data_IF_808427392588
#
_entry.id   IF_808427392588
#
_cell.length_a   1.000
_cell.length_b   1.000
_cell.length_c   1.000
_cell.angle_alpha   90.00
_cell.angle_beta   90.00
_cell.angle_gamma   90.00
#
_symmetry.space_group_name_H-M   'P 1'
#
loop_
_entity.id
_entity.type
_entity.pdbx_description
1 polymer ?
#
# COMPACT_ATOMS: atom_id res chain seq x y z
N UNK A 1 32.97 -65.13 -18.95
CA UNK A 1 32.00 -63.81 -19.93
C UNK A 1 31.64 -62.63 -19.21
N UNK A 2 32.54 -62.38 -19.23
CA UNK A 2 31.08 -60.67 -18.84
C UNK A 2 30.87 -59.75 -20.51
N UNK A 3 29.88 -59.12 -20.69
CA UNK A 3 28.79 -58.70 -21.83
C UNK A 3 29.67 -57.16 -21.36
N UNK A 4 30.16 -56.52 -22.24
CA UNK A 4 30.62 -55.05 -21.93
C UNK A 4 29.82 -54.48 -22.95
N UNK A 5 28.49 -53.44 -22.62
CA UNK A 5 28.07 -52.46 -23.38
C UNK A 5 28.40 -50.94 -23.45
N UNK A 6 28.76 -50.55 -24.46
CA UNK A 6 29.52 -49.44 -24.58
C UNK A 6 27.47 -48.08 -24.47
N UNK A 7 28.16 -47.89 -23.68
CA UNK A 7 27.85 -45.87 -23.71
C UNK A 7 28.41 -44.71 -24.44
N UNK A 8 28.24 -44.14 -24.96
CA UNK A 8 29.62 -43.18 -25.45
C UNK A 8 28.38 -41.92 -24.95
N UNK A 9 29.07 -40.93 -24.27
CA UNK A 9 28.50 -39.98 -23.36
C UNK A 9 28.28 -38.91 -24.60
N UNK A 10 27.60 -38.49 -24.82
CA UNK A 10 26.74 -36.99 -25.59
C UNK A 10 27.42 -36.07 -24.70
N UNK A 11 28.40 -35.41 -25.62
CA UNK A 11 28.98 -33.98 -25.15
C UNK A 11 27.86 -32.90 -25.41
N UNK A 12 27.20 -32.43 -23.68
CA UNK A 12 26.66 -31.38 -23.95
C UNK A 12 27.30 -30.04 -24.09
N UNK A 13 26.74 -28.83 -25.47
CA UNK A 13 27.65 -27.72 -25.08
C UNK A 13 27.98 -27.00 -23.98
N UNK A 14 29.02 -26.45 -23.89
CA UNK A 14 29.12 -25.48 -22.41
C UNK A 14 28.29 -24.39 -22.74
N UNK A 15 26.97 -24.46 -21.53
CA UNK A 15 26.69 -22.80 -21.15
C UNK A 15 27.09 -21.68 -20.98
N UNK A 16 27.03 -21.03 -21.89
CA UNK A 16 27.48 -19.40 -21.66
C UNK A 16 26.54 -18.85 -20.54
N UNK A 17 27.61 -18.87 -19.22
CA UNK A 17 27.45 -17.90 -18.03
C UNK A 17 27.00 -17.05 -18.40
N UNK A 18 25.78 -16.22 -18.46
CA UNK A 18 25.24 -14.78 -17.49
C UNK A 18 25.48 -14.48 -16.33
N UNK A 19 26.29 -13.73 -16.21
CA UNK A 19 27.03 -12.97 -14.85
C UNK A 19 25.97 -12.24 -14.09
N UNK A 20 24.97 -12.48 -13.78
CA UNK A 20 23.82 -11.08 -14.01
C UNK A 20 24.23 -9.78 -12.76
N UNK A 21 25.77 -9.61 -12.54
CA UNK A 21 25.86 -8.73 -11.36
C UNK A 21 27.36 -7.62 -11.71
N UNK A 22 27.59 -7.92 -12.95
CA UNK A 22 28.52 -6.98 -13.85
C UNK A 22 28.41 -5.70 -14.07
N UNK A 23 28.37 -4.65 -12.89
CA UNK A 23 28.01 -3.25 -13.03
C UNK A 23 29.00 -2.64 -14.25
N UNK A 24 28.45 -2.23 -15.15
CA UNK A 24 29.50 -1.40 -15.91
C UNK A 24 30.55 -0.33 -15.35
N UNK A 25 32.10 -0.59 -15.60
CA UNK A 25 33.01 -0.07 -15.13
C UNK A 25 32.51 1.54 -15.84
N UNK A 26 33.27 2.51 -15.01
CA UNK A 26 33.06 3.82 -15.18
C UNK A 26 34.09 4.51 -16.33
N UNK A 27 33.42 4.36 -17.32
CA UNK A 27 34.65 4.68 -18.38
C UNK A 27 34.79 3.33 -19.75
N UNK A 28 33.91 2.98 -19.63
CA UNK A 28 34.03 1.68 -21.09
C UNK A 28 32.67 2.43 -21.97
N UNK A 29 32.73 2.66 -23.33
CA UNK A 29 31.76 3.03 -23.90
C UNK A 29 30.93 1.96 -24.34
N UNK A 30 29.27 2.30 -24.22
CA UNK A 30 28.41 0.96 -23.95
C UNK A 30 28.37 0.91 -25.46
N UNK A 31 28.11 -0.72 -25.69
CA UNK A 31 28.15 -1.13 -27.16
C UNK A 31 27.14 -0.64 -27.96
N UNK A 32 27.25 0.06 -29.59
CA UNK A 32 26.37 0.32 -30.23
C UNK A 32 25.46 -0.72 -30.12
N UNK A 33 24.43 -0.29 -30.10
CA UNK A 33 22.67 -1.42 -30.58
C UNK A 33 22.62 -1.43 -32.23
N UNK A 34 21.80 -2.62 -32.67
CA UNK A 34 21.54 -2.58 -33.91
C UNK A 34 20.81 -1.28 -34.18
N UNK A 35 21.03 -0.92 -35.65
CA UNK A 35 20.75 0.47 -36.07
C UNK A 35 19.29 -0.44 -37.02
N UNK A 36 18.24 0.00 -36.32
CA UNK A 36 17.15 -0.24 -36.95
C UNK A 36 17.13 0.76 -38.65
N UNK A 37 16.82 0.01 -39.32
CA UNK A 37 16.65 0.92 -40.84
C UNK A 37 15.48 0.91 -41.08
N UNK A 38 15.54 2.37 -42.12
CA UNK A 38 14.18 3.19 -42.01
C UNK A 38 13.95 2.71 -43.70
N UNK A 39 12.88 2.21 -44.01
CA UNK A 39 12.22 2.04 -45.23
C UNK A 39 10.62 1.57 -45.12
N UNK A 40 9.90 2.77 -44.87
CA UNK A 40 8.21 2.90 -45.66
C UNK A 40 7.93 4.28 -45.75
N UNK A 41 7.49 4.82 -46.70
CA UNK A 41 7.42 6.13 -47.23
C UNK A 41 5.48 6.35 -47.42
N UNK A 42 4.91 7.56 -47.38
CA UNK A 42 3.75 7.90 -46.74
C UNK A 42 2.83 7.30 -47.92
N UNK A 43 1.85 6.69 -47.37
CA UNK A 43 0.71 6.66 -48.22
C UNK A 43 -0.68 7.79 -47.41
N UNK A 44 -1.07 8.96 -48.38
CA UNK A 44 -2.15 9.79 -48.06
C UNK A 44 -2.97 9.28 -47.83
N UNK A 45 -4.04 9.11 -47.11
CA UNK A 45 -5.28 8.74 -47.18
C UNK A 45 -6.52 9.82 -46.59
N UNK A 46 -6.93 10.38 -47.65
CA UNK A 46 -8.17 11.49 -46.76
C UNK A 46 -9.70 10.89 -45.95
N UNK A 47 -9.18 12.11 -45.05
CA UNK A 47 -10.31 12.23 -44.39
C UNK A 47 -11.43 13.14 -44.27
N UNK A 48 -12.40 14.26 -44.94
CA UNK A 48 -13.19 15.39 -45.35
C UNK A 48 -13.49 15.76 -44.01
N UNK A 49 -13.32 17.27 -44.34
CA UNK A 49 -13.40 18.48 -43.41
C UNK A 49 -15.57 18.32 -43.16
N UNK A 50 -15.20 18.54 -41.77
CA UNK A 50 -16.70 18.84 -41.66
C UNK A 50 -16.96 20.25 -41.57
N UNK A 51 -17.65 21.15 -41.63
CA UNK A 51 -18.17 22.34 -41.94
C UNK A 51 -18.89 22.63 -40.70
N UNK A 52 -18.72 23.68 -39.99
CA UNK A 52 -18.97 24.97 -40.37
C UNK A 52 -20.23 25.25 -39.49
N UNK A 53 -19.86 25.83 -38.14
CA UNK A 53 -20.52 27.01 -37.50
C UNK A 53 -20.47 28.15 -37.11
N UNK A 54 -20.92 28.98 -37.47
CA UNK A 54 -21.02 30.56 -37.17
C UNK A 54 -21.79 31.19 -35.46
N UNK A 55 -20.70 31.56 -35.57
CA UNK A 55 -21.75 32.42 -34.30
C UNK A 55 -22.21 33.42 -34.33
N UNK A 56 -23.58 33.89 -34.41
CA UNK A 56 -24.25 35.11 -34.92
C UNK A 56 -23.95 36.48 -34.02
N UNK A 57 -23.53 37.56 -34.59
CA UNK A 57 -24.84 38.86 -34.49
C UNK A 57 -24.03 39.27 -32.96
N UNK A 58 -23.26 41.07 -33.15
CA UNK A 58 -23.14 42.05 -32.34
C UNK A 58 -24.22 42.85 -33.46
N UNK A 59 -25.34 43.21 -32.42
CA UNK A 59 -26.09 44.65 -32.42
C UNK A 59 -25.34 45.95 -31.66
N UNK A 60 -25.12 46.86 -32.02
CA UNK A 60 -24.18 47.73 -31.40
C UNK A 60 -26.02 48.80 -31.21
N UNK A 61 -25.85 49.39 -30.28
CA UNK A 61 -26.34 50.92 -30.41
C UNK A 61 -25.26 51.69 -29.42
N UNK A 62 -26.01 53.24 -29.85
CA UNK A 62 -25.01 54.23 -29.73
C UNK A 62 -25.55 55.07 -28.06
N UNK A 63 -24.46 55.91 -27.74
CA UNK A 63 -24.18 57.45 -27.33
C UNK A 63 -25.24 57.18 -25.99
N UNK A 64 -24.07 58.26 -25.08
CA UNK A 64 -24.41 59.80 -24.36
C UNK A 64 -23.02 59.46 -23.65
N UNK A 65 -22.17 60.54 -23.78
CA UNK A 65 -21.70 61.23 -22.54
C UNK A 65 -22.36 62.72 -22.55
N UNK A 66 -22.72 63.04 -20.90
CA UNK A 66 -22.10 64.42 -20.47
C UNK A 66 -21.29 64.42 -19.08
N UNK A 67 -21.18 65.82 -18.83
CA UNK A 67 -19.87 66.19 -18.27
C UNK A 67 -19.41 66.49 -17.14
N UNK A 68 -17.90 66.97 -17.17
CA UNK A 68 -17.45 66.78 -15.57
C UNK A 68 -18.12 67.54 -14.58
N UNK A 69 -17.85 67.60 -13.24
CA UNK A 69 -18.06 68.12 -12.13
C UNK A 69 -16.17 68.46 -11.72
N UNK A 70 -15.89 69.41 -11.44
CA UNK A 70 -15.08 69.83 -10.02
C UNK A 70 -15.16 69.38 -8.91
N UNK A 71 -13.94 69.07 -8.03
CA UNK A 71 -13.83 69.55 -6.68
C UNK A 71 -14.58 68.67 -5.69
N UNK A 72 -13.76 68.03 -4.92
CA UNK A 72 -13.62 67.95 -3.10
C UNK A 72 -12.93 67.19 -3.27
N UNK A 73 -11.89 67.61 -2.28
CA UNK A 73 -10.93 66.11 -1.49
C UNK A 73 -11.75 66.37 -0.38
N UNK A 74 -12.25 64.86 0.01
CA UNK A 74 -12.37 64.70 1.70
C UNK A 74 -10.72 63.99 2.74
N UNK A 75 -10.80 64.19 3.86
CA UNK A 75 -9.52 63.90 4.67
C UNK A 75 -9.34 62.65 5.27
N UNK A 76 -8.63 62.09 5.05
CA UNK A 76 -8.04 60.79 5.81
C UNK A 76 -8.98 59.66 6.76
N UNK A 77 -8.98 59.00 5.89
CA UNK A 77 -9.52 57.45 6.78
C UNK A 77 -8.41 56.61 6.28
N UNK A 78 -7.37 56.25 7.66
CA UNK A 78 -6.33 54.85 7.77
C UNK A 78 -6.89 53.87 7.69
N UNK A 79 -7.05 53.35 6.06
CA UNK A 79 -7.34 51.74 6.48
C UNK A 79 -6.03 51.09 6.51
N UNK A 80 -6.29 50.60 7.89
CA UNK A 80 -5.23 49.63 8.03
C UNK A 80 -5.13 48.55 7.01
N UNK A 81 -4.46 48.19 5.79
CA UNK A 81 -4.02 47.48 4.92
C UNK A 81 -3.92 45.94 5.97
N UNK A 82 -4.29 44.90 5.60
CA UNK A 82 -4.02 43.36 6.67
C UNK A 82 -2.40 43.01 5.97
N UNK A 83 -1.92 42.22 6.81
CA UNK A 83 -0.57 41.90 6.37
C UNK A 83 -1.05 40.67 5.36
N UNK A 84 -0.27 41.32 4.32
CA UNK A 84 0.01 39.79 3.55
C UNK A 84 0.33 38.74 4.11
N UNK A 85 -0.59 37.25 3.83
CA UNK A 85 -0.05 36.30 4.46
C UNK A 85 0.76 35.40 3.80
N UNK A 86 2.01 35.65 4.17
CA UNK A 86 3.58 35.40 3.28
C UNK A 86 3.53 33.80 3.54
N UNK A 87 2.87 33.23 2.46
CA UNK A 87 2.86 31.78 1.93
C UNK A 87 4.22 31.46 2.08
N UNK A 88 4.83 31.16 3.33
CA UNK A 88 6.08 31.12 3.01
C UNK A 88 6.17 29.57 2.87
N UNK A 89 7.00 28.90 1.85
CA UNK A 89 6.71 27.92 1.26
C UNK A 89 7.70 26.73 1.84
N UNK A 90 7.28 25.84 1.96
CA UNK A 90 7.89 24.92 2.66
C UNK A 90 8.89 24.52 2.76
N UNK A 91 10.30 24.43 3.33
CA UNK A 91 11.27 23.85 3.25
C UNK A 91 11.68 22.42 2.97
N UNK A 92 12.05 22.00 1.92
CA UNK A 92 11.84 20.83 1.66
C UNK A 92 13.59 19.97 2.51
N UNK A 93 13.71 19.43 3.78
CA UNK A 93 14.62 18.71 3.97
C UNK A 93 14.68 17.52 4.04
N UNK A 94 14.77 16.71 3.10
CA UNK A 94 15.14 15.02 2.90
C UNK A 94 15.73 14.29 3.39
N UNK A 95 14.70 13.97 4.43
CA UNK A 95 15.37 12.97 6.08
C UNK A 95 14.63 12.07 5.48
N UNK A 96 15.69 10.67 5.42
CA UNK A 96 14.79 9.15 5.17
C UNK A 96 13.78 8.70 6.04
N UNK A 97 12.50 8.97 6.07
CA UNK A 97 11.37 8.10 7.06
C UNK A 97 10.69 9.16 8.06
N UNK A 98 11.15 10.26 7.43
CA UNK A 98 10.41 11.73 8.67
C UNK A 98 9.22 12.42 7.66
N UNK A 99 8.33 12.33 8.00
CA UNK A 99 7.37 13.39 6.79
C UNK A 99 8.12 15.03 7.35
N UNK A 100 8.31 15.62 5.88
CA UNK A 100 8.60 17.15 5.84
C UNK A 100 8.02 18.28 6.65
N UNK A 101 6.87 18.04 7.43
CA UNK A 101 6.54 18.62 8.01
C UNK A 101 5.51 18.30 9.25
N UNK A 102 6.09 17.30 9.74
CA UNK A 102 5.57 16.72 11.00
C UNK A 102 5.74 18.26 11.86
N UNK A 103 4.60 17.92 12.66
CA UNK A 103 4.37 19.10 14.45
C UNK A 103 5.46 18.46 15.11
N UNK A 104 6.02 19.52 15.85
CA UNK A 104 6.64 18.97 17.39
C UNK A 104 6.08 17.92 17.41
N UNK A 105 6.38 16.46 18.25
CA UNK A 105 5.36 15.57 18.50
C UNK A 105 5.03 14.62 17.86
N UNK A 106 4.91 14.76 16.60
CA UNK A 106 4.17 14.09 16.13
C UNK A 106 4.94 12.76 15.59
N UNK A 107 5.05 11.91 16.14
CA UNK A 107 5.87 10.32 16.66
C UNK A 107 5.26 9.38 15.51
N UNK A 108 5.96 8.73 14.43
CA UNK A 108 5.59 7.86 13.48
C UNK A 108 5.45 6.69 13.98
N UNK A 109 4.60 5.70 14.56
CA UNK A 109 4.56 4.43 14.55
C UNK A 109 5.12 3.51 13.08
N UNK A 110 6.18 2.58 13.12
CA UNK A 110 7.10 1.64 12.45
C UNK A 110 6.06 0.11 12.15
N UNK A 111 5.35 -0.06 11.63
CA UNK A 111 4.66 -1.18 11.08
C UNK A 111 5.65 -2.27 11.36
N UNK A 112 5.05 -3.22 11.75
CA UNK A 112 5.70 -4.63 11.82
C UNK A 112 4.66 -5.61 10.45
N UNK A 113 4.99 -5.42 9.52
CA UNK A 113 4.57 -5.50 7.98
C UNK A 113 4.22 -7.26 9.02
N UNK A 114 3.20 -7.78 9.75
CA UNK A 114 3.50 -8.74 10.56
C UNK A 114 4.59 -10.05 9.55
N UNK A 115 5.71 -10.11 10.54
CA UNK A 115 6.31 -11.16 9.18
C UNK A 115 5.53 -12.37 9.63
N UNK A 116 5.47 -12.91 8.51
CA UNK A 116 4.85 -14.12 8.12
C UNK A 116 4.41 -15.36 8.98
N UNK A 117 3.09 -14.89 9.61
CA UNK A 117 2.66 -16.04 10.24
C UNK A 117 2.97 -17.12 10.59
N UNK A 118 3.70 -17.97 11.45
CA UNK A 118 3.68 -19.34 10.78
C UNK A 118 2.58 -20.25 11.07
N UNK A 119 1.30 -19.56 11.73
CA UNK A 119 -0.11 -19.92 12.37
C UNK A 119 -0.66 -20.66 11.28
N UNK A 120 -0.19 -20.95 9.87
CA UNK A 120 -1.21 -21.24 8.98
C UNK A 120 -1.28 -22.31 8.99
N UNK A 121 -0.44 -23.45 9.74
CA UNK A 121 -0.21 -24.69 9.74
C UNK A 121 -0.98 -25.31 11.27
N UNK A 122 -1.60 -24.83 12.19
CA UNK A 122 -2.47 -25.53 13.25
C UNK A 122 -3.77 -25.65 13.07
N UNK A 123 -4.21 -25.63 11.69
CA UNK A 123 -5.75 -25.46 12.14
C UNK A 123 -6.24 -26.28 11.08
N UNK A 124 -5.49 -27.33 10.87
CA UNK A 124 -5.71 -28.64 10.00
C UNK A 124 -5.50 -29.82 11.12
N UNK A 125 -5.47 -29.92 12.38
CA UNK A 125 -5.34 -30.75 13.40
C UNK A 125 -6.28 -31.13 14.94
N UNK A 126 -7.59 -30.53 14.29
CA UNK A 126 -8.77 -31.02 15.27
C UNK A 126 -8.93 -32.50 14.73
N UNK A 127 -8.69 -33.59 15.66
CA UNK A 127 -9.40 -34.43 15.77
C UNK A 127 -10.97 -34.79 15.75
N UNK A 128 -11.46 -34.01 14.62
CA UNK A 128 -13.22 -33.79 14.42
C UNK A 128 -13.64 -34.89 13.36
N UNK A 129 -14.05 -35.98 13.69
CA UNK A 129 -14.77 -37.15 13.07
C UNK A 129 -14.35 -36.75 11.41
N UNK A 130 -13.37 -37.62 10.57
CA UNK A 130 -13.47 -37.64 9.28
C UNK A 130 -14.27 -38.92 8.68
N UNK A 131 -15.89 -38.39 8.15
CA UNK A 131 -16.45 -39.56 7.55
C UNK A 131 -16.11 -40.48 6.48
N UNK A 132 -15.93 -41.76 6.83
CA UNK A 132 -15.62 -42.43 5.75
C UNK A 132 -15.43 -42.51 4.52
N UNK A 133 -14.34 -42.44 3.66
CA UNK A 133 -14.74 -41.88 2.08
C UNK A 133 -15.93 -43.09 1.92
N UNK A 134 -16.54 -42.30 0.90
CA UNK A 134 -17.23 -43.07 -0.10
C UNK A 134 -17.07 -43.98 -0.49
N UNK A 135 -16.99 -45.09 -1.37
CA UNK A 135 -16.96 -46.25 -1.83
C UNK A 135 -16.46 -45.65 -3.12
N UNK A 136 -15.31 -45.97 -3.62
CA UNK A 136 -14.79 -45.51 -4.79
C UNK A 136 -15.61 -45.95 -5.66
N UNK A 137 -15.77 -45.55 -6.99
CA UNK A 137 -16.10 -45.93 -8.08
C UNK A 137 -15.04 -46.44 -8.83
N UNK A 138 -15.44 -47.49 -9.06
CA UNK A 138 -14.64 -48.37 -10.32
C UNK A 138 -13.77 -47.87 -11.48
N UNK A 139 -12.43 -48.46 -11.07
CA UNK A 139 -11.21 -47.55 -11.90
C UNK A 139 -11.71 -47.49 -12.68
N UNK A 140 -11.89 -45.73 -13.24
CA UNK A 140 -11.50 -45.06 -14.41
C UNK A 140 -10.25 -45.07 -14.81
N UNK A 141 -9.15 -45.84 -15.97
CA UNK A 141 -8.21 -45.47 -16.46
C UNK A 141 -8.12 -44.13 -16.60
N UNK A 142 -7.46 -43.04 -15.35
CA UNK A 142 -7.51 -41.65 -15.14
C UNK A 142 -6.09 -41.04 -16.24
N UNK A 143 -6.56 -41.09 -17.84
CA UNK A 143 -5.59 -40.43 -18.25
C UNK A 143 -5.34 -39.19 -18.11
N UNK A 144 -4.51 -38.63 -17.73
CA UNK A 144 -3.86 -37.57 -16.95
C UNK A 144 -4.19 -37.35 -16.12
N UNK A 145 -2.99 -37.27 -14.78
CA UNK A 145 -2.48 -37.10 -13.64
C UNK A 145 -3.22 -35.53 -13.70
N UNK A 146 -4.31 -35.03 -12.91
CA UNK A 146 -4.84 -33.79 -12.44
C UNK A 146 -3.64 -33.23 -11.40
N UNK A 147 -2.29 -32.47 -11.89
CA UNK A 147 -1.71 -32.13 -11.29
C UNK A 147 -2.35 -30.80 -11.42
N UNK A 148 -3.68 -30.91 -10.40
CA UNK A 148 -4.42 -29.13 -9.58
C UNK A 148 -2.99 -28.77 -9.67
N UNK A 149 -2.54 -27.93 -10.23
CA UNK A 149 -1.20 -26.90 -9.73
C UNK A 149 -1.77 -26.47 -8.39
N UNK A 150 -1.16 -27.24 -7.50
CA UNK A 150 -1.39 -26.45 -5.98
C UNK A 150 -0.73 -25.33 -5.81
N UNK A 151 -1.76 -24.15 -6.28
CA UNK A 151 -1.54 -22.68 -6.17
C UNK A 151 -0.87 -22.40 -5.28
N UNK A 152 0.37 -21.99 -5.27
CA UNK A 152 1.18 -21.51 -3.78
C UNK A 152 0.01 -21.11 -3.11
N UNK A 153 -0.29 -21.59 -1.94
CA UNK A 153 -0.42 -20.81 -1.07
C UNK A 153 0.02 -19.56 -0.61
N UNK A 154 -0.15 -18.53 -0.98
CA UNK A 154 0.13 -17.16 -0.61
C UNK A 154 -0.83 -16.79 0.82
N UNK A 155 0.35 -17.09 2.13
CA UNK A 155 -0.61 -16.93 3.15
C UNK A 155 0.24 -15.22 3.20
N UNK A 156 -0.31 -14.27 2.77
CA UNK A 156 -0.11 -12.91 2.88
C UNK A 156 -0.48 -12.88 4.48
N UNK A 157 0.10 -13.32 6.00
CA UNK A 157 -0.80 -13.37 6.46
C UNK A 157 0.09 -11.53 7.08
N UNK A 158 -0.41 -10.73 5.96
CA UNK A 158 -0.13 -9.54 6.31
C UNK A 158 -0.63 -8.37 4.94
N UNK A 159 -2.26 -8.32 5.71
CA UNK A 159 -3.29 -7.93 4.40
C UNK A 159 -2.70 -6.07 4.21
N UNK A 160 -3.28 -5.67 2.56
CA UNK A 160 -2.83 -5.06 1.96
C UNK A 160 -2.18 -3.67 2.63
N UNK A 161 -2.89 -3.47 4.03
CA UNK A 161 -2.80 -2.00 4.77
C UNK A 161 -3.16 -2.48 5.78
N UNK A 162 -2.66 -1.83 6.89
CA UNK A 162 -2.08 -1.61 8.49
C UNK A 162 -2.14 -0.01 9.04
N UNK A 163 -3.53 0.37 9.09
CA UNK A 163 -3.31 2.14 9.40
C UNK A 163 -1.78 2.03 10.46
N UNK A 164 -2.00 1.19 11.09
CA UNK A 164 -0.53 1.36 12.22
C UNK A 164 0.71 1.98 11.49
N UNK A 165 0.82 1.10 10.00
CA UNK A 165 2.13 0.85 9.27
C UNK A 165 2.69 2.39 8.87
N UNK A 166 3.76 2.93 9.72
CA UNK A 166 4.22 4.52 9.07
C UNK A 166 3.13 5.42 9.42
N UNK A 167 2.45 5.16 10.41
CA UNK A 167 1.55 6.41 10.90
C UNK A 167 1.45 6.99 12.13
N UNK A 168 1.52 7.93 12.36
CA UNK A 168 1.25 8.73 13.49
C UNK A 168 -0.43 8.91 14.14
N UNK A 169 -0.62 8.56 15.65
CA UNK A 169 -1.92 8.91 16.04
C UNK A 169 -2.26 10.69 15.75
N UNK A 170 -1.83 11.30 15.78
CA UNK A 170 -1.41 12.99 15.38
C UNK A 170 -2.36 13.21 13.99
N UNK A 171 -3.36 14.00 13.88
CA UNK A 171 -2.95 14.38 12.56
C UNK A 171 -2.37 15.24 12.36
N UNK A 172 -1.43 14.93 10.61
CA UNK A 172 -0.69 15.50 10.27
C UNK A 172 -0.56 15.74 8.80
N UNK A 173 0.18 17.03 8.52
CA UNK A 173 0.07 17.49 6.90
C UNK A 173 1.64 16.36 6.68
N UNK A 174 1.44 15.94 5.43
CA UNK A 174 2.41 14.75 4.84
C UNK A 174 2.69 14.35 3.91
N UNK A 175 3.65 14.31 2.73
CA UNK A 175 4.00 13.23 1.92
C UNK A 175 4.78 12.55 2.50
N UNK A 176 4.55 10.84 2.49
CA UNK A 176 5.10 9.33 2.45
C UNK A 176 5.62 8.80 1.09
N UNK A 177 6.88 8.48 1.41
CA UNK A 177 7.37 7.72 0.71
C UNK A 177 8.29 6.01 1.47
N UNK A 178 7.39 4.71 1.51
CA UNK A 178 7.83 4.01 2.23
C UNK A 178 8.43 2.64 1.42
N UNK A 179 9.55 2.28 1.08
CA UNK A 179 10.21 0.83 0.75
C UNK A 179 10.42 -0.12 1.34
N UNK A 180 9.52 -1.87 0.93
CA UNK A 180 9.71 -2.49 2.25
C UNK A 180 10.72 -3.63 0.98
N UNK A 181 11.88 -4.53 0.87
CA UNK A 181 12.34 -5.75 0.71
C UNK A 181 11.70 -7.06 2.02
N UNK A 182 11.02 -7.72 0.47
CA UNK A 182 10.71 -9.51 1.18
C UNK A 182 11.66 -10.42 0.65
N UNK A 183 12.47 -11.27 1.50
CA UNK A 183 13.31 -12.42 0.63
C UNK A 183 12.53 -13.61 0.90
N UNK A 184 12.77 -14.94 -0.18
CA UNK A 184 12.24 -16.12 -0.25
C UNK A 184 10.93 -16.05 0.50
N UNK A 185 9.86 -15.51 0.19
CA UNK A 185 8.27 -14.89 0.48
C UNK A 185 7.29 -16.55 0.41
N UNK A 186 6.91 -17.03 2.03
CA UNK A 186 6.70 -18.23 2.13
C UNK A 186 7.79 -19.68 1.34
N UNK A 187 9.44 -19.75 1.19
CA UNK A 187 10.09 -20.26 0.90
C UNK A 187 9.88 -21.95 1.72
N UNK A 188 9.62 -21.51 2.86
CA UNK A 188 9.51 -22.88 3.88
C UNK A 188 8.17 -23.58 3.33
N UNK A 189 7.21 -22.75 3.31
CA UNK A 189 5.83 -23.65 3.01
C UNK A 189 5.82 -24.19 1.59
N UNK A 190 6.50 -23.09 0.66
CA UNK A 190 6.67 -23.92 -0.74
C UNK A 190 7.36 -25.23 -0.89
N UNK A 191 8.10 -25.40 0.13
CA UNK A 191 9.25 -26.58 -0.30
C UNK A 191 8.46 -27.80 0.79
N UNK A 192 7.70 -27.29 1.65
CA UNK A 192 6.86 -28.05 2.43
C UNK A 192 5.85 -28.74 1.16
N UNK A 193 5.58 -27.97 0.22
CA UNK A 193 4.35 -28.45 -0.50
C UNK A 193 4.67 -29.03 -2.02
N UNK A 194 5.85 -28.90 -2.00
CA UNK A 194 6.72 -29.55 -2.86
C UNK A 194 5.86 -28.66 -4.17
N UNK A 195 6.05 -27.27 -3.62
CA UNK A 195 5.46 -25.83 -4.84
C UNK A 195 6.72 -25.57 -5.81
N UNK A 196 6.57 -25.91 -7.03
CA UNK A 196 8.04 -25.72 -7.87
C UNK A 196 8.03 -23.86 -8.25
N UNK A 197 8.26 -23.50 -6.87
CA UNK A 197 8.58 -21.90 -7.04
C UNK A 197 9.44 -21.74 -5.51
N UNK A 198 10.68 -21.19 -5.96
CA UNK A 198 11.82 -20.70 -4.77
C UNK A 198 12.15 -19.14 -5.00
N UNK A 199 12.90 -18.91 -4.11
CA UNK A 199 13.51 -17.38 -3.98
C UNK A 199 12.43 -16.31 -4.32
N UNK A 200 11.06 -16.47 -3.68
CA UNK A 200 9.88 -15.10 -4.02
C UNK A 200 10.60 -13.98 -3.17
N UNK A 201 10.65 -13.19 -3.95
CA UNK A 201 11.47 -11.52 -3.87
C UNK A 201 10.09 -10.87 -3.91
N UNK A 202 9.67 -9.98 -3.08
CA UNK A 202 8.28 -8.93 -2.84
C UNK A 202 9.47 -7.68 -2.96
N UNK A 203 8.97 -7.18 -3.50
CA UNK A 203 9.32 -4.94 -2.96
C UNK A 203 8.06 -4.75 -3.30
N UNK A 204 7.80 -3.58 -2.27
CA UNK A 204 6.89 -2.61 -2.18
C UNK A 204 7.30 -1.26 -2.08
N UNK A 205 6.84 -0.53 -2.57
CA UNK A 205 6.72 0.70 -2.76
C UNK A 205 5.15 1.41 -2.06
N UNK A 206 5.22 2.30 -1.44
CA UNK A 206 3.95 2.82 -1.45
C UNK A 206 4.19 4.63 -1.19
N UNK A 207 3.32 4.68 -2.06
CA UNK A 207 3.20 6.20 -1.61
C UNK A 207 1.79 6.93 -1.14
N UNK A 208 2.13 8.04 -0.26
CA UNK A 208 0.90 8.45 0.06
C UNK A 208 1.35 10.18 0.72
N UNK A 209 0.15 10.47 0.93
CA UNK A 209 0.06 11.43 1.45
C UNK A 209 -1.23 11.62 2.64
N UNK A 210 -0.76 12.48 3.53
CA UNK A 210 -2.28 12.94 4.05
C UNK A 210 -2.38 14.61 4.73
N UNK A 211 -3.34 15.24 4.53
CA UNK A 211 -3.41 16.92 4.66
C UNK A 211 -4.86 16.96 5.98
N UNK A 212 -4.25 17.83 6.98
CA UNK A 212 -5.37 18.19 7.78
C UNK A 212 -6.13 19.36 7.41
N UNK A 213 -7.56 18.94 8.40
CA UNK A 213 -8.49 19.97 8.30
C UNK A 213 -8.89 19.93 9.63
N UNK A 214 -10.06 21.13 10.04
CA UNK A 214 -10.61 21.34 11.27
C UNK A 214 -9.38 22.00 12.38
N UNK A 215 -8.93 22.72 11.59
CA UNK A 215 -7.79 23.00 13.06
C UNK A 215 -6.35 22.28 12.99
N UNK A 216 -6.51 21.83 12.55
CA UNK A 216 -5.37 19.73 12.29
C UNK A 216 -6.50 18.71 13.37
N UNK A 217 -7.06 19.06 14.10
CA UNK A 217 -7.83 18.13 14.16
C UNK A 217 -8.54 16.92 13.81
N UNK A 218 -8.61 17.38 12.61
CA UNK A 218 -8.89 16.14 11.59
C UNK A 218 -8.19 16.33 10.65
N UNK A 219 -7.62 14.80 9.56
CA UNK A 219 -6.55 14.33 8.80
C UNK A 219 -7.42 13.53 7.82
N UNK A 220 -7.25 13.75 6.18
CA UNK A 220 -7.82 12.59 5.47
C UNK A 220 -6.62 12.27 4.17
N UNK A 221 -5.81 11.09 4.78
CA UNK A 221 -5.03 10.66 3.67
C UNK A 221 -5.34 9.84 2.60
N UNK A 222 -4.00 9.07 2.03
CA UNK A 222 -4.41 8.21 0.82
C UNK A 222 -3.22 7.47 0.75
N UNK A 223 -3.16 6.60 0.49
CA UNK A 223 -2.02 5.58 -0.06
C UNK A 223 -1.95 4.49 -1.23
N UNK A 224 -0.83 4.68 -1.68
CA UNK A 224 -0.98 3.74 -3.25
C UNK A 224 0.58 2.57 -3.33
N UNK A 225 0.50 1.52 -3.14
CA UNK A 225 1.28 0.61 -3.19
C UNK A 225 1.37 0.12 -4.50
N UNK A 226 2.51 -0.07 -4.96
CA UNK A 226 3.55 -0.38 -6.12
C UNK A 226 4.18 -1.30 -5.96
N UNK A 227 3.71 -2.86 -6.31
CA UNK A 227 4.31 -4.09 -5.60
C UNK A 227 5.24 -4.70 -6.98
N UNK A 228 6.24 -5.12 -7.13
CA UNK A 228 7.07 -5.93 -7.77
C UNK A 228 7.37 -7.87 -7.37
N UNK A 229 6.92 -8.21 -8.04
CA UNK A 229 7.36 -9.51 -7.26
C UNK A 229 7.85 -10.18 -8.52
N UNK A 230 9.11 -10.79 -8.20
CA UNK A 230 10.39 -12.04 -8.91
C UNK A 230 10.18 -13.74 -8.00
N UNK A 231 10.31 -14.48 -8.66
CA UNK A 231 10.04 -16.03 -8.47
C UNK A 231 10.98 -16.83 -9.43
N UNK A 232 12.00 -17.95 -8.75
CA UNK A 232 12.08 -18.85 -10.06
C UNK A 232 11.49 -19.90 -9.80
N UNK A 233 11.14 -20.53 -10.55
CA UNK A 233 10.35 -21.70 -11.12
C UNK A 233 11.39 -22.49 -12.48
N UNK A 234 10.79 -24.30 -12.19
CA UNK A 234 11.82 -24.55 -12.98
C UNK A 234 10.41 -24.97 -14.51
N UNK A 235 9.50 -24.29 -14.09
CA UNK A 235 7.77 -24.30 -15.28
C UNK A 235 7.89 -22.81 -15.94
N UNK A 236 8.01 -23.19 -17.34
CA UNK A 236 7.78 -22.56 -18.30
C UNK A 236 6.86 -21.49 -17.94
N UNK A 237 7.01 -20.00 -17.84
CA UNK A 237 5.51 -18.82 -17.89
C UNK A 237 5.71 -19.33 -15.95
N UNK A 238 6.09 -19.61 -15.14
CA UNK A 238 5.92 -19.56 -14.07
C UNK A 238 6.94 -18.74 -13.14
N UNK A 239 6.63 -17.57 -12.36
CA UNK A 239 7.73 -16.76 -11.97
C UNK A 239 8.47 -16.07 -12.77
N UNK A 240 7.88 -15.51 -13.90
CA UNK A 240 8.53 -13.84 -14.48
C UNK A 240 8.22 -12.95 -13.56
N UNK A 241 9.27 -11.72 -13.37
CA UNK A 241 8.79 -10.77 -12.76
C UNK A 241 7.44 -9.97 -13.13
N UNK A 242 6.92 -9.82 -12.55
CA UNK A 242 5.76 -9.26 -12.42
C UNK A 242 5.83 -7.84 -11.51
N UNK A 243 4.94 -6.57 -12.04
CA UNK A 243 4.94 -5.24 -11.22
C UNK A 243 3.57 -5.38 -11.50
N UNK A 244 2.80 -4.88 -10.96
CA UNK A 244 1.61 -3.86 -10.04
C UNK A 244 0.94 -2.84 -9.45
N UNK A 245 0.52 -1.81 -9.52
CA UNK A 245 -0.43 -1.00 -8.83
C UNK A 245 -1.33 -2.16 -7.59
N UNK A 246 -1.02 -2.01 -6.34
CA UNK A 246 -1.89 -2.72 -5.54
C UNK A 246 -2.99 -1.76 -5.40
N UNK A 247 -3.98 -2.24 -4.52
CA UNK A 247 -5.19 -1.16 -3.92
C UNK A 247 -4.74 -0.14 -3.09
N UNK A 248 -5.72 0.89 -3.91
CA UNK A 248 -5.50 2.16 -3.14
C UNK A 248 -6.12 2.09 -1.35
N UNK A 249 -5.33 2.57 -0.62
CA UNK A 249 -6.31 3.00 0.38
C UNK A 249 -6.68 4.04 0.70
N UNK A 250 -7.74 4.61 1.38
CA UNK A 250 -7.90 6.56 2.01
C UNK A 250 -8.33 6.01 3.10
N UNK A 251 -7.99 7.09 4.39
CA UNK A 251 -8.76 6.75 5.33
C UNK A 251 -8.83 8.06 5.66
N UNK A 252 -9.22 8.72 7.27
CA UNK A 252 -9.53 10.09 7.51
C UNK A 252 -9.40 9.14 9.33
N UNK A 253 -8.80 10.61 9.61
CA UNK A 253 -8.65 10.91 11.37
C UNK A 253 -8.94 11.93 11.82
N UNK A 254 -9.77 11.49 12.73
CA UNK A 254 -10.14 12.79 14.13
C UNK A 254 -9.44 12.47 15.34
N UNK A 255 -9.17 13.67 15.93
CA UNK A 255 -8.20 13.87 17.51
C UNK A 255 -9.61 14.08 18.28
N UNK A 256 -9.96 12.56 19.32
CA UNK A 256 -11.00 12.63 19.71
C UNK A 256 -10.98 14.14 20.96
N UNK A 257 -9.61 14.14 21.31
CA UNK A 257 -8.42 14.81 22.60
C UNK A 257 -7.12 15.34 22.17
N UNK A 258 -6.51 16.43 21.92
CA UNK A 258 -5.20 16.49 21.52
C UNK A 258 -4.37 17.80 22.66
N UNK A 259 -3.52 17.77 22.75
CA UNK A 259 -2.28 18.17 23.57
C UNK A 259 -1.00 18.12 23.15
N UNK A 260 -1.10 19.26 21.53
CA UNK A 260 0.46 19.23 20.57
C UNK A 260 1.92 19.50 21.27
N UNK A 261 1.41 20.65 22.46
CA UNK A 261 2.53 21.17 23.34
C UNK A 261 3.34 20.24 24.13
N UNK A 262 2.08 19.38 24.50
CA UNK A 262 3.11 17.95 25.23
C UNK A 262 2.99 16.87 24.64
N UNK A 263 2.89 16.68 23.09
CA UNK A 263 3.09 15.69 22.59
C UNK A 263 1.92 14.51 22.39
N UNK A 264 0.78 15.01 22.68
CA UNK A 264 -0.39 14.06 23.47
C UNK A 264 -1.71 13.97 22.89
N UNK A 265 -1.46 12.56 22.52
CA UNK A 265 -3.11 12.83 21.14
C UNK A 265 -4.23 11.20 21.72
N UNK A 266 -5.70 11.74 21.48
CA UNK A 266 -6.18 10.36 21.59
C UNK A 266 -7.25 10.51 20.06
N UNK A 267 -6.81 10.06 19.19
CA UNK A 267 -7.63 9.31 18.02
C UNK A 267 -8.13 8.59 17.48
N UNK A 268 -9.11 8.59 16.68
CA UNK A 268 -9.75 7.57 16.04
C UNK A 268 -9.99 7.97 14.15
N UNK A 269 -10.62 6.95 13.60
CA UNK A 269 -10.89 7.27 12.16
C UNK A 269 -11.08 5.41 11.59
N UNK A 270 -11.16 5.64 10.25
CA UNK A 270 -11.89 5.05 9.62
C UNK A 270 -10.81 5.05 8.07
N UNK A 271 -9.95 3.49 7.77
CA UNK A 271 -9.47 3.50 6.84
C UNK A 271 -9.94 2.48 5.59
N UNK A 272 -9.83 2.56 4.93
CA UNK A 272 -11.15 1.74 3.68
C UNK A 272 -9.82 1.65 2.23
N UNK A 273 -9.67 0.09 2.10
CA UNK A 273 -8.95 -0.35 1.11
C UNK A 273 -9.97 -0.37 0.13
N UNK A 274 -9.96 -0.10 -1.13
CA UNK A 274 -10.93 -0.12 -2.34
C UNK A 274 -9.78 -1.16 -3.17
N UNK A 275 -10.79 -2.16 -4.13
CA UNK A 275 -10.13 -3.13 -4.44
C UNK A 275 -9.97 -2.42 -6.43
N UNK A 276 -9.01 -1.42 -6.20
CA UNK A 276 -8.33 -0.89 -7.20
C UNK A 276 -7.14 -1.74 -8.10
N UNK A 277 -6.62 -2.29 -7.44
CA UNK A 277 -5.05 -2.90 -7.92
C UNK A 277 -6.02 -4.36 -8.72
N UNK A 278 -4.74 -5.14 -9.37
CA UNK A 278 -5.37 -6.48 -9.57
C UNK A 278 -5.79 -7.30 -8.50
N UNK A 279 -6.63 -8.72 -8.83
CA UNK A 279 -6.63 -9.91 -7.90
C UNK A 279 -5.53 -10.76 -7.58
N UNK A 280 -4.12 -9.52 -8.00
CA UNK A 280 -2.72 -10.97 -7.69
C UNK A 280 -1.83 -10.09 -7.12
N UNK A 281 -1.65 -10.20 -6.67
CA UNK A 281 -0.14 -9.71 -5.93
C UNK A 281 1.27 -9.39 -6.90
N UNK A 282 1.14 -7.89 -7.11
CA UNK A 282 2.47 -7.48 -8.32
C UNK A 282 1.66 -7.97 -9.94
N UNK A 283 0.09 -7.78 -10.00
CA UNK A 283 0.09 -8.97 -11.36
C UNK A 283 0.37 -10.10 -11.51
N UNK A 284 1.39 -10.68 -10.48
CA UNK A 284 1.60 -12.40 -10.65
C UNK A 284 0.26 -13.27 -10.48
N UNK A 285 0.38 -14.18 -11.63
CA UNK A 285 -0.83 -15.05 -12.06
C UNK A 285 -0.91 -16.07 -10.83
N UNK A 286 0.55 -16.39 -10.31
CA UNK A 286 0.60 -17.27 -9.32
C UNK A 286 0.26 -17.08 -7.83
N UNK A 287 -0.06 -15.96 -7.63
CA UNK A 287 -0.73 -15.46 -6.02
C UNK A 287 -1.39 -14.71 -6.42
N UNK A 288 -2.84 -15.27 -6.21
CA UNK A 288 -3.66 -14.90 -6.22
C UNK A 288 -4.27 -14.33 -4.80
N UNK A 289 -4.21 -12.93 -4.83
CA UNK A 289 -4.79 -12.55 -3.46
C UNK A 289 -6.25 -12.43 -2.93
N UNK A 290 -6.95 -11.98 -1.89
CA UNK A 290 -7.57 -11.79 -1.53
C UNK A 290 -8.07 -10.03 -2.07
N UNK A 291 -9.59 -10.27 -3.13
CA UNK A 291 -9.79 -8.91 -3.48
C UNK A 291 -11.13 -8.14 -3.21
N UNK A 292 -11.15 -7.47 -2.38
CA UNK A 292 -12.82 -7.02 -1.72
C UNK A 292 -12.27 -5.95 -0.74
N UNK A 293 -13.20 -4.56 -0.44
CA UNK A 293 -13.01 -3.65 0.12
C UNK A 293 -12.95 -4.10 1.11
N UNK A 294 -12.21 -3.51 2.16
CA UNK A 294 -11.45 -3.32 3.84
C UNK A 294 -11.50 -2.06 4.03
N UNK A 295 -12.44 -2.44 5.50
CA UNK A 295 -12.95 -1.61 6.49
C UNK A 295 -12.39 -1.70 7.96
N UNK A 296 -10.77 -0.45 7.93
CA UNK A 296 -10.38 -0.79 9.26
C UNK A 296 -10.81 0.50 9.87
N UNK A 297 -11.68 0.74 11.26
CA UNK A 297 -11.62 1.46 12.29
C UNK A 297 -10.52 1.29 12.76
N UNK A 298 -10.03 2.20 13.57
CA UNK A 298 -9.04 2.50 14.51
C UNK A 298 -9.38 3.49 15.56
N UNK A 299 -8.33 3.23 16.88
CA UNK A 299 -7.94 4.17 17.52
C UNK A 299 -6.69 4.16 18.02
N UNK A 300 -6.01 5.23 18.00
CA UNK A 300 -4.86 5.54 18.41
C UNK A 300 -4.58 6.61 19.45
N UNK A 301 -3.49 6.20 19.76
CA UNK A 301 -2.86 7.27 21.26
C UNK A 301 -1.66 7.41 21.18
N UNK A 302 -0.97 8.64 21.20
CA UNK A 302 0.14 9.09 21.97
C UNK A 302 0.21 9.64 23.29
N UNK A 303 1.13 9.28 23.61
CA UNK A 303 1.29 9.63 25.03
C UNK A 303 3.16 10.11 25.46
N UNK A 304 3.47 11.52 25.38
CA UNK A 304 4.57 11.50 25.97
C UNK A 304 5.03 12.36 27.13
N UNK A 305 5.90 11.83 28.25
CA UNK A 305 6.01 11.96 30.13
C UNK A 305 7.72 12.39 29.55
N UNK A 306 7.80 13.92 29.51
CA UNK A 306 9.52 14.25 29.70
C UNK A 306 9.86 13.69 28.34
N UNK A 307 11.57 12.54 28.64
CA UNK A 307 11.86 12.50 27.62
C UNK A 307 11.59 10.83 27.21
N UNK A 308 9.98 9.83 27.79
CA UNK A 308 9.91 9.15 27.65
C UNK A 308 8.52 9.28 26.78
N UNK A 309 8.11 8.38 25.53
CA UNK A 309 7.01 8.47 25.22
C UNK A 309 6.43 6.82 24.58
N UNK A 310 5.50 7.16 24.43
CA UNK A 310 4.45 5.23 24.23
C UNK A 310 3.33 5.90 22.68
N UNK A 311 3.36 5.25 21.99
CA UNK A 311 2.31 5.28 21.07
C UNK A 311 1.73 4.07 20.57
N UNK A 312 0.43 3.75 20.85
CA UNK A 312 -0.63 2.84 20.11
C UNK A 312 -1.34 3.27 19.20
N UNK A 313 -1.15 1.93 18.61
CA UNK A 313 -2.88 1.61 17.52
C UNK A 313 -3.36 0.38 18.11
N UNK A 314 -4.84 0.68 17.93
CA UNK A 314 -5.79 -1.01 18.13
C UNK A 314 -6.71 -0.58 16.66
N UNK A 315 -6.47 -1.18 15.90
CA UNK A 315 -7.32 -1.49 14.49
C UNK A 315 -8.39 -2.38 14.28
N UNK A 316 -9.23 -3.19 14.10
CA UNK A 316 -10.10 -3.96 13.65
C UNK A 316 -10.24 -3.96 12.13
N UNK A 317 -9.94 -5.05 11.33
CA UNK A 317 -9.97 -4.95 9.62
C UNK A 317 -10.89 -6.22 9.77
N UNK A 318 -11.65 -5.43 9.00
CA UNK A 318 -13.24 -5.69 8.79
C UNK A 318 -13.74 -6.10 7.13
N UNK A 319 -13.50 -7.24 6.87
CA UNK A 319 -13.45 -7.20 4.92
C UNK A 319 -15.06 -7.13 4.64
N UNK A 320 -15.41 -6.80 3.49
CA UNK A 320 -16.74 -7.00 3.18
C UNK A 320 -17.40 -8.01 2.60
N UNK A 321 -16.16 -8.98 2.72
CA UNK A 321 -16.84 -10.52 1.82
C UNK A 321 -16.19 -11.57 3.03
N UNK A 322 -16.80 -12.36 2.93
CA UNK A 322 -17.09 -13.43 3.99
C UNK A 322 -16.41 -14.91 3.94
N UNK A 323 -15.55 -14.22 2.61
CA UNK A 323 -14.70 -15.52 2.70
C UNK A 323 -12.82 -15.06 3.09
N UNK A 324 -12.96 -13.95 4.01
CA UNK A 324 -11.82 -13.70 5.02
C UNK A 324 -12.65 -13.59 6.12
N UNK A 325 -11.70 -13.44 7.24
CA UNK A 325 -12.03 -13.64 8.64
C UNK A 325 -11.97 -12.03 8.85
N UNK A 326 -12.44 -11.40 10.58
CA UNK A 326 -11.83 -10.27 10.78
C UNK A 326 -11.09 -10.35 11.70
N UNK A 327 -9.74 -9.37 11.69
CA UNK A 327 -8.67 -9.42 12.48
C UNK A 327 -8.67 -8.19 13.16
N UNK A 328 -8.00 -7.84 14.53
CA UNK A 328 -7.79 -7.04 15.17
C UNK A 328 -6.14 -7.17 15.25
N UNK A 329 -5.60 -5.81 15.48
CA UNK A 329 -4.41 -5.17 15.88
C UNK A 329 -4.44 -4.66 16.72
N UNK A 330 -3.46 -5.04 17.42
CA UNK A 330 -2.62 -4.24 18.46
C UNK A 330 -1.05 -3.65 18.45
N UNK A 331 -1.02 -2.74 18.56
CA UNK A 331 0.51 -1.78 17.80
C UNK A 331 0.90 -1.35 18.75
N UNK A 332 1.68 -1.26 20.00
CA UNK A 332 2.31 -0.82 21.14
C UNK A 332 4.02 -0.40 20.65
N UNK A 333 4.26 0.93 20.97
CA UNK A 333 5.65 1.41 20.52
C UNK A 333 6.29 2.15 21.71
N UNK A 334 7.05 1.94 22.47
CA UNK A 334 7.42 2.71 23.40
C UNK A 334 9.04 3.35 22.97
N UNK A 335 9.61 4.87 23.26
CA UNK A 335 10.63 4.78 23.07
C UNK A 335 11.17 5.80 24.39
N UNK A 336 12.57 6.88 23.90
CA UNK A 336 13.11 7.56 24.85
C UNK A 336 13.51 8.41 23.96
N UNK A 337 13.56 9.84 24.23
CA UNK A 337 14.55 10.85 23.46
C UNK A 337 15.73 11.24 24.39
N UNK A 338 16.60 10.46 23.51
CA UNK A 338 18.55 10.66 24.09
C UNK A 338 18.91 11.98 23.94
N UNK A 339 18.27 12.39 22.66
CA UNK A 339 18.39 14.02 22.49
C UNK A 339 17.20 14.68 22.01
N UNK A 340 16.71 15.92 22.29
CA UNK A 340 16.02 16.90 21.57
C UNK A 340 16.19 18.15 21.59
N UNK A 341 16.14 18.78 20.13
CA UNK A 341 16.50 19.60 19.61
C UNK A 341 15.46 21.25 20.36
N UNK A 342 15.45 22.10 21.28
CA UNK A 342 14.53 23.31 21.00
C UNK A 342 14.16 24.16 20.52
N UNK A 343 15.27 24.26 19.33
CA UNK A 343 15.26 24.77 18.02
C UNK A 343 14.53 24.22 16.97
N UNK A 344 13.11 24.75 16.62
CA UNK A 344 12.89 23.77 15.58
C UNK A 344 13.12 24.04 14.30
N UNK A 345 14.20 25.32 14.18
CA UNK A 345 14.92 25.12 12.65
C UNK A 345 16.97 23.91 12.72
N UNK A 346 16.69 23.52 14.07
CA UNK A 346 17.83 22.47 13.94
C UNK A 346 17.82 21.21 12.76
N UNK A 347 18.90 21.49 12.33
CA UNK A 347 19.19 20.50 11.27
C UNK A 347 18.78 18.91 12.26
N UNK A 348 19.46 18.76 13.41
CA UNK A 348 18.43 17.29 14.22
C UNK A 348 17.96 18.10 15.07
N UNK A 349 16.07 17.41 14.72
CA UNK A 349 15.08 18.11 15.66
C UNK A 349 15.17 16.55 16.95
N UNK A 350 15.67 15.44 16.71
CA UNK A 350 15.42 14.92 17.92
C UNK A 350 16.40 13.30 17.39
N UNK A 351 16.72 12.20 18.41
CA UNK A 351 17.40 11.50 18.71
C UNK A 351 16.45 10.67 19.38
N UNK A 352 15.41 9.35 19.15
CA UNK A 352 15.10 8.43 20.23
C UNK A 352 14.85 7.50 19.76
N UNK A 353 16.05 6.03 20.27
CA UNK A 353 15.65 4.66 20.16
C UNK A 353 14.22 4.04 20.42
N UNK A 354 13.89 3.12 20.11
CA UNK A 354 12.45 2.87 20.42
C UNK A 354 12.70 1.35 20.54
N UNK A 355 11.45 0.96 20.92
CA UNK A 355 11.41 -0.73 21.44
C UNK A 355 9.95 -1.10 20.87
N UNK A 356 9.82 -2.16 20.13
CA UNK A 356 8.47 -2.39 19.49
C UNK A 356 8.35 -3.53 20.38
N UNK A 357 7.81 -4.00 21.26
CA UNK A 357 7.33 -5.78 21.78
C UNK A 357 6.89 -5.88 20.85
N UNK A 358 7.61 -7.14 20.00
CA UNK A 358 7.02 -7.92 18.83
C UNK A 358 6.24 -9.34 19.14
N UNK A 359 5.15 -8.74 20.07
CA UNK A 359 4.34 -9.92 20.94
C UNK A 359 3.44 -9.62 20.11
N UNK A 360 2.87 -10.26 18.54
CA UNK A 360 1.72 -10.06 17.58
C UNK A 360 0.87 -11.19 18.38
N UNK A 361 0.56 -11.04 19.17
CA UNK A 361 -0.97 -12.11 19.91
C UNK A 361 -2.44 -11.74 18.86
N UNK A 362 -1.91 -13.02 17.70
CA UNK A 362 -2.90 -13.20 16.76
C UNK A 362 -4.03 -14.13 17.68
N UNK A 363 -5.33 -13.19 18.28
CA UNK A 363 -6.47 -13.60 19.06
C UNK A 363 -7.14 -13.53 17.65
N UNK A 364 -7.18 -14.43 16.30
CA UNK A 364 -8.43 -15.25 15.45
C UNK A 364 -9.53 -15.34 16.44
N UNK A 365 -10.02 -13.94 17.05
CA UNK A 365 -11.34 -14.28 17.47
C UNK A 365 -12.77 -14.41 16.26
N UNK A 366 -12.94 -15.36 15.61
CA UNK A 366 -13.95 -15.17 14.68
C UNK A 366 -15.64 -15.41 15.16
N UNK A 367 -15.41 -13.60 14.94
CA UNK A 367 -17.42 -12.96 15.76
C UNK A 367 -17.72 -13.53 14.40
N UNK A 368 -18.43 -14.60 14.73
CA UNK A 368 -19.56 -14.97 13.36
C UNK A 368 -20.77 -14.37 13.97
N UNK A 369 -20.51 -13.18 12.92
CA UNK A 369 -22.34 -12.40 13.04
C UNK A 369 -23.10 -13.04 12.15
N UNK A 370 -23.86 -14.35 12.77
CA UNK A 370 -25.01 -14.35 12.35
C UNK A 370 -26.45 -13.73 12.21
N UNK A 371 -26.28 -12.86 11.49
CA UNK A 371 -27.87 -12.02 10.32
C UNK A 371 -28.80 -13.38 11.11
N UNK A 372 -29.64 -13.70 11.88
CA UNK A 372 -30.70 -14.11 12.36
C UNK A 372 -31.68 -13.38 11.97
N UNK A 373 -32.24 -13.53 10.60
CA UNK A 373 -33.24 -13.01 9.48
C UNK A 373 -34.86 -14.07 10.70
N UNK A 374 -35.01 -13.53 11.53
CA UNK A 374 -36.27 -13.94 12.13
C UNK A 374 -37.42 -13.13 11.82
N UNK A 375 -38.00 -14.08 10.75
CA UNK A 375 -39.92 -13.30 9.86
C UNK A 375 -40.75 -13.48 11.25
N UNK A 376 -40.56 -11.97 11.92
CA UNK A 376 -41.27 -11.27 12.58
C UNK A 376 -42.72 -10.92 11.97
N UNK A 377 -43.32 -11.58 11.62
CA UNK A 377 -44.80 -11.76 10.85
C UNK A 377 -45.55 -10.01 12.07
N UNK A 378 -46.11 -8.96 11.42
CA UNK A 378 -46.28 -8.00 11.81
C UNK A 378 -48.28 -8.30 11.67
N UNK A 379 -48.52 -8.39 12.51
CA UNK A 379 -50.16 -8.56 12.44
C UNK A 379 -50.11 -7.01 12.56
N UNK A 380 -51.29 -6.28 11.80
CA UNK A 380 -51.81 -5.45 11.71
C UNK A 380 -53.17 -5.59 12.95
N UNK A 381 -53.56 -5.09 13.84
CA UNK A 381 -54.56 -4.07 13.85
C UNK A 381 -55.86 -3.79 13.08
N UNK A 382 -56.71 -4.27 13.24
CA UNK A 382 -58.34 -3.65 12.47
C UNK A 382 -58.93 -3.25 13.62
#
# INVERSE_FOLDING_TARGET
MPVQTPFSPIMAPPSVGYDPMAMPRPGEPLPEGPSTGAAMGPGAGQFPSAEGATPPGAAGTAGATPPGAEGTTPPGANAATPPAADAGSPSASSGLGGGLSEPQGALNMFGDVAPVSRLAILQTNRPGFVPPPPPEPPNRPTRFPSERMKSAAFVPSVRNFKIADNQTPMPVDRITYSFNFFDDVNGAINKRFNVPLSQIQAYRHVFGFEKTFFDKNASFGMRLPLNTLTANSPIRNLGPTSTSLGDLTAFVKYALWIDREKGRVLSTGLAVTMPTGPATFGGANYLRGLHYTNLQPFLGAQWTWGDLYAINFTSIDVPTSSRDVTIIYQDFSLGYFLYRNPNPNGFIRSIAPRLKPTSTWHSIITIRLTAETSPRRAKWWA
#
